data_IF_892567714617
#
_entry.id   IF_892567714617
#
_cell.length_a   1.000
_cell.length_b   1.000
_cell.length_c   1.000
_cell.angle_alpha   90.00
_cell.angle_beta   90.00
_cell.angle_gamma   90.00
#
_symmetry.space_group_name_H-M   'P 1'
#
loop_
_entity.id
_entity.type
_entity.pdbx_description
1 polymer ?
#
# COMPACT_ATOMS: atom_id res chain seq x y z
N UNK A 1 10.48 -13.38 -23.78
CA UNK A 1 9.70 -14.61 -23.83
C UNK A 1 9.22 -14.59 -22.09
N UNK A 2 7.90 -14.85 -22.03
CA UNK A 2 7.40 -15.30 -20.83
C UNK A 2 7.82 -16.89 -20.29
N UNK A 3 8.67 -16.56 -19.77
CA UNK A 3 8.88 -17.92 -18.79
C UNK A 3 7.27 -17.92 -18.16
N UNK A 4 6.79 -19.11 -18.43
CA UNK A 4 5.83 -20.17 -17.85
C UNK A 4 5.61 -20.09 -16.47
N UNK A 5 5.58 -18.98 -15.94
CA UNK A 5 5.76 -18.29 -14.00
C UNK A 5 4.46 -18.31 -13.76
N UNK A 6 3.40 -19.23 -13.07
CA UNK A 6 2.41 -19.20 -12.23
C UNK A 6 1.39 -19.08 -12.79
N UNK A 7 0.58 -19.65 -14.29
CA UNK A 7 -0.59 -20.57 -13.55
C UNK A 7 -0.52 -21.81 -12.59
N UNK A 8 -1.16 -21.19 -11.90
CA UNK A 8 -1.63 -21.90 -10.68
C UNK A 8 -2.91 -22.89 -11.71
N UNK A 9 -2.53 -23.88 -11.42
CA UNK A 9 -3.33 -24.92 -12.66
C UNK A 9 -4.70 -24.99 -11.77
N UNK A 10 -4.60 -24.68 -10.35
CA UNK A 10 -6.09 -24.86 -9.63
C UNK A 10 -6.71 -23.27 -10.06
N UNK A 11 -5.75 -22.64 -10.32
CA UNK A 11 -6.87 -20.74 -10.46
C UNK A 11 -7.79 -21.01 -11.30
N UNK A 12 -6.71 -21.57 -12.43
CA UNK A 12 -7.38 -21.27 -13.68
C UNK A 12 -9.04 -22.15 -14.17
N UNK A 13 -8.91 -23.45 -13.01
CA UNK A 13 -10.29 -24.26 -13.00
C UNK A 13 -11.34 -24.06 -11.78
N UNK A 14 -10.76 -22.94 -10.87
CA UNK A 14 -11.91 -22.38 -10.01
C UNK A 14 -12.50 -21.57 -10.85
N UNK A 15 -12.00 -20.27 -11.91
CA UNK A 15 -12.24 -19.13 -12.26
C UNK A 15 -13.17 -19.61 -13.64
N UNK A 16 -12.69 -20.92 -14.09
CA UNK A 16 -13.77 -21.12 -15.46
C UNK A 16 -14.10 -22.12 -15.22
N UNK A 17 -15.78 -22.51 -15.40
CA UNK A 17 -16.48 -23.50 -15.22
C UNK A 17 -16.58 -24.44 -16.56
N UNK A 18 -16.70 -23.69 -17.55
CA UNK A 18 -17.13 -24.51 -18.51
C UNK A 18 -15.92 -23.87 -19.50
N UNK A 19 -15.13 -24.85 -20.39
CA UNK A 19 -14.02 -24.77 -21.39
C UNK A 19 -14.70 -24.30 -22.84
N UNK A 20 -15.75 -24.04 -23.29
CA UNK A 20 -16.47 -23.56 -24.22
C UNK A 20 -17.83 -22.38 -23.87
N UNK A 21 -17.36 -20.94 -24.08
CA UNK A 21 -18.69 -20.29 -23.94
C UNK A 21 -19.55 -20.07 -24.99
N UNK A 22 -21.13 -20.04 -24.90
CA UNK A 22 -21.79 -19.49 -25.81
C UNK A 22 -22.22 -18.21 -25.77
N UNK A 23 -22.61 -17.59 -26.76
CA UNK A 23 -23.03 -15.97 -26.69
C UNK A 23 -22.99 -15.65 -25.51
N UNK A 24 -24.18 -15.84 -24.97
CA UNK A 24 -24.81 -15.62 -23.54
C UNK A 24 -23.58 -15.63 -22.23
N UNK A 25 -22.82 -16.87 -22.37
CA UNK A 25 -21.75 -16.81 -21.45
C UNK A 25 -20.98 -15.69 -21.55
N UNK A 26 -20.12 -15.23 -22.94
CA UNK A 26 -19.65 -14.44 -22.92
C UNK A 26 -19.67 -13.15 -22.63
N UNK A 27 -21.07 -12.68 -22.81
CA UNK A 27 -21.57 -11.39 -22.49
C UNK A 27 -21.54 -11.53 -21.00
N UNK A 28 -22.27 -12.62 -20.40
CA UNK A 28 -22.03 -12.94 -18.85
C UNK A 28 -20.25 -12.45 -18.31
N UNK A 29 -19.72 -12.86 -18.68
CA UNK A 29 -18.10 -13.02 -18.86
C UNK A 29 -17.56 -11.21 -18.51
N UNK A 30 -18.48 -10.86 -19.79
CA UNK A 30 -18.02 -9.48 -19.84
C UNK A 30 -18.62 -8.51 -18.87
N UNK A 31 -19.51 -8.76 -18.25
CA UNK A 31 -20.25 -8.03 -17.18
C UNK A 31 -19.69 -8.43 -15.48
N UNK A 32 -19.28 -9.85 -15.26
CA UNK A 32 -18.23 -9.84 -14.49
C UNK A 32 -16.94 -9.52 -14.80
N UNK A 33 -15.92 -9.24 -15.70
CA UNK A 33 -15.26 -8.46 -16.17
C UNK A 33 -15.32 -7.10 -15.57
N UNK A 34 -16.40 -6.34 -15.91
CA UNK A 34 -16.77 -5.14 -15.89
C UNK A 34 -16.69 -4.84 -14.18
N UNK A 35 -17.41 -5.28 -13.66
CA UNK A 35 -17.54 -5.23 -12.39
C UNK A 35 -16.54 -5.41 -11.44
N UNK A 36 -15.65 -6.54 -11.93
CA UNK A 36 -14.53 -6.54 -11.17
C UNK A 36 -13.41 -5.80 -11.10
N UNK A 37 -13.37 -5.41 -12.36
CA UNK A 37 -12.40 -4.14 -12.77
C UNK A 37 -12.99 -2.90 -12.02
N UNK A 38 -14.18 -2.73 -11.78
CA UNK A 38 -14.68 -1.49 -10.63
C UNK A 38 -14.52 -1.49 -9.74
N UNK A 39 -14.54 -3.01 -8.93
CA UNK A 39 -14.17 -3.39 -7.95
C UNK A 39 -12.80 -3.20 -7.41
N UNK A 40 -12.08 -3.13 -8.59
CA UNK A 40 -10.65 -3.21 -8.38
C UNK A 40 -10.02 -1.34 -8.53
N UNK A 41 -10.71 -1.17 -9.34
CA UNK A 41 -10.48 0.26 -9.14
C UNK A 41 -11.02 1.29 -7.58
N UNK A 42 -11.87 0.71 -6.97
CA UNK A 42 -12.45 0.96 -5.53
C UNK A 42 -11.35 0.57 -4.58
N UNK A 43 -10.53 -0.48 -4.51
CA UNK A 43 -9.72 -1.11 -3.64
C UNK A 43 -8.67 0.20 -4.01
N UNK A 44 -8.62 0.53 -5.09
CA UNK A 44 -6.96 1.70 -4.94
C UNK A 44 -7.81 2.68 -4.37
N UNK A 45 -8.70 3.47 -4.65
CA UNK A 45 -9.37 4.57 -4.24
C UNK A 45 -9.14 4.71 -2.49
N UNK A 46 -9.51 2.77 -2.01
CA UNK A 46 -9.53 3.12 -0.28
C UNK A 46 -7.72 2.66 -0.01
N UNK A 47 -7.21 2.56 -0.57
CA UNK A 47 -5.42 2.56 -0.36
C UNK A 47 -4.94 4.00 -0.25
N UNK A 48 -5.53 4.32 -1.27
CA UNK A 48 -5.24 5.82 -1.30
C UNK A 48 -5.93 6.98 0.20
N UNK A 49 -7.06 6.86 0.10
CA UNK A 49 -7.79 7.38 1.29
C UNK A 49 -6.96 7.06 2.21
N UNK A 50 -7.01 5.61 2.74
CA UNK A 50 -5.91 5.06 3.88
C UNK A 50 -4.20 5.74 4.17
N UNK A 51 -3.78 6.17 3.00
CA UNK A 51 -2.84 6.75 3.11
C UNK A 51 -2.87 7.97 3.32
N UNK A 52 -3.80 9.05 2.46
CA UNK A 52 -4.04 10.45 3.32
C UNK A 52 -4.29 10.44 4.65
N UNK A 53 -5.13 9.56 5.46
CA UNK A 53 -5.51 9.44 6.66
C UNK A 53 -4.14 9.18 7.31
N UNK A 54 -3.39 7.94 7.01
CA UNK A 54 -1.94 8.16 7.78
C UNK A 54 -0.89 9.07 7.74
N UNK A 55 -1.41 9.83 6.99
CA UNK A 55 -0.02 10.99 6.79
C UNK A 55 -0.33 12.13 7.42
N UNK A 56 -1.82 12.65 7.55
CA UNK A 56 -2.68 13.12 8.12
C UNK A 56 -2.52 13.35 9.64
N UNK A 57 -2.90 12.13 10.47
CA UNK A 57 -2.91 11.66 11.65
C UNK A 57 -0.99 11.80 12.29
N UNK A 58 -0.05 11.13 11.13
CA UNK A 58 1.25 11.40 11.44
C UNK A 58 1.56 12.73 11.97
N UNK A 59 1.47 14.01 10.83
CA UNK A 59 1.82 15.01 10.85
C UNK A 59 1.69 15.55 11.99
N UNK A 60 -0.21 15.57 12.37
CA UNK A 60 -0.29 16.10 13.42
C UNK A 60 0.40 15.52 14.78
N UNK A 61 0.75 14.31 14.86
CA UNK A 61 1.07 13.97 15.86
C UNK A 61 2.48 14.55 16.24
N UNK A 62 3.37 14.65 14.88
CA UNK A 62 4.72 15.22 15.13
C UNK A 62 4.09 16.27 15.56
N UNK A 63 3.50 17.46 15.01
CA UNK A 63 3.28 18.65 15.39
C UNK A 63 3.31 19.15 16.60
N UNK A 64 2.30 18.20 17.27
CA UNK A 64 1.58 18.18 18.79
C UNK A 64 2.82 17.66 19.69
N UNK A 65 3.43 16.63 19.21
CA UNK A 65 4.99 16.41 20.36
C UNK A 65 6.30 17.54 20.41
N UNK A 66 6.38 18.27 18.86
CA UNK A 66 7.16 18.88 18.81
C UNK A 66 6.63 20.89 19.52
N UNK A 67 6.02 20.84 19.45
CA UNK A 67 4.97 22.59 20.25
C UNK A 67 4.58 21.98 22.04
N UNK A 68 4.79 20.38 22.06
CA UNK A 68 4.69 20.46 23.43
C UNK A 68 5.90 20.80 24.42
N UNK A 69 7.08 20.55 23.59
CA UNK A 69 8.46 20.45 24.02
C UNK A 69 8.61 22.07 23.81
N UNK A 70 8.26 22.76 23.45
CA UNK A 70 8.85 24.46 23.27
C UNK A 70 7.80 25.48 24.70
N UNK A 71 6.75 24.24 25.17
CA UNK A 71 5.97 25.11 26.66
C UNK A 71 5.93 25.11 27.25
N UNK A 72 6.80 23.55 27.64
CA UNK A 72 6.49 23.53 29.36
C UNK A 72 8.01 23.52 30.20
N UNK A 73 7.61 23.93 31.38
CA UNK A 73 8.84 24.32 32.57
C UNK A 73 9.23 23.58 33.31
N UNK A 74 8.46 22.19 33.46
CA UNK A 74 8.70 20.52 33.86
C UNK A 74 8.95 19.62 33.16
N UNK A 75 10.61 19.26 32.94
CA UNK A 75 11.11 18.79 31.77
C UNK A 75 11.41 17.34 32.22
N UNK A 76 11.01 16.70 33.70
CA UNK A 76 11.14 14.95 33.41
C UNK A 76 10.22 14.02 33.02
N UNK A 77 9.03 14.85 33.79
CA UNK A 77 8.00 13.89 33.56
C UNK A 77 7.29 13.97 32.14
N UNK A 78 7.76 14.61 31.82
CA UNK A 78 7.15 15.53 30.22
C UNK A 78 8.15 14.26 29.61
N UNK A 79 8.96 14.17 29.37
CA UNK A 79 10.00 13.37 28.67
C UNK A 79 10.08 11.89 28.91
N UNK A 80 9.38 11.66 29.42
CA UNK A 80 8.90 10.22 30.07
C UNK A 80 7.68 9.64 28.89
N UNK A 81 6.69 10.54 29.18
CA UNK A 81 5.38 10.41 28.38
C UNK A 81 5.74 10.65 26.68
N UNK A 82 6.48 11.43 26.31
CA UNK A 82 6.64 11.85 25.21
C UNK A 82 7.50 10.39 24.66
N UNK A 83 8.19 10.07 25.09
CA UNK A 83 8.95 8.51 24.61
C UNK A 83 8.17 7.68 24.70
N UNK A 84 6.80 7.69 24.81
CA UNK A 84 6.24 6.98 25.15
C UNK A 84 4.85 6.93 23.80
N UNK A 85 5.00 8.08 23.64
CA UNK A 85 3.67 8.62 22.44
C UNK A 85 4.97 8.86 21.54
N UNK A 86 5.77 8.96 21.20
CA UNK A 86 6.77 8.72 20.11
C UNK A 86 6.84 6.97 19.70
N UNK A 87 6.95 6.42 20.97
CA UNK A 87 6.75 4.50 20.50
C UNK A 87 5.60 4.55 19.57
N UNK A 88 4.67 4.94 20.41
CA UNK A 88 2.87 4.67 19.85
C UNK A 88 2.93 4.98 18.25
N UNK A 89 3.55 6.41 18.26
CA UNK A 89 3.70 7.17 16.90
C UNK A 89 4.88 5.84 15.89
N UNK A 90 5.74 5.11 16.42
CA UNK A 90 6.43 4.34 15.32
C UNK A 90 5.86 2.51 15.16
N UNK A 91 4.81 2.35 16.17
CA UNK A 91 4.50 1.46 16.20
C UNK A 91 2.49 1.81 14.94
N UNK A 92 2.54 2.56 15.15
CA UNK A 92 1.02 3.38 14.12
C UNK A 92 2.14 3.15 12.71
N UNK A 93 3.52 3.95 12.47
CA UNK A 93 3.97 4.15 11.13
C UNK A 93 4.05 2.32 10.62
N UNK A 94 4.66 1.36 11.36
CA UNK A 94 4.79 -0.44 11.33
C UNK A 94 3.28 -0.51 10.59
N UNK A 95 2.37 -0.34 11.59
CA UNK A 95 1.02 -0.35 11.23
C UNK A 95 0.78 0.10 9.74
N UNK A 96 0.85 1.05 9.09
CA UNK A 96 0.74 1.92 8.17
C UNK A 96 1.75 1.10 6.62
N UNK A 97 2.64 0.57 7.28
CA UNK A 97 3.61 -0.08 6.30
C UNK A 97 3.21 -1.27 5.90
N UNK A 98 2.52 -2.25 7.06
CA UNK A 98 1.61 -3.09 7.01
C UNK A 98 0.28 -3.22 6.20
N UNK A 99 -0.27 -2.20 6.06
CA UNK A 99 -1.37 -1.89 5.22
C UNK A 99 -1.32 -1.47 3.70
N UNK A 100 -0.13 -0.99 3.48
CA UNK A 100 0.42 -0.30 1.77
C UNK A 100 0.71 -1.98 1.62
N UNK A 101 1.47 -2.71 2.26
CA UNK A 101 1.71 -3.95 1.79
C UNK A 101 0.78 -5.16 1.65
N UNK A 102 -0.46 -5.25 2.64
CA UNK A 102 -1.57 -5.84 2.52
C UNK A 102 -2.43 -5.38 1.15
N UNK A 103 -2.93 -3.95 0.87
CA UNK A 103 -3.36 -3.74 -0.96
C UNK A 103 -2.03 -3.73 -1.58
N UNK A 104 -1.14 -3.63 -1.34
CA UNK A 104 -0.47 -4.04 -2.73
C UNK A 104 0.06 -5.69 -3.19
N UNK A 105 0.04 -6.61 -2.27
CA UNK A 105 -0.07 -8.51 -2.31
C UNK A 105 -1.70 -8.32 -2.93
N UNK A 106 -2.95 -7.84 -2.53
CA UNK A 106 -4.27 -8.14 -3.25
C UNK A 106 -4.84 -7.54 -4.39
N UNK A 107 -4.03 -6.29 -4.64
CA UNK A 107 -4.06 -5.61 -6.03
C UNK A 107 -2.96 -6.63 -7.02
N UNK A 108 -1.77 -6.71 -6.72
CA UNK A 108 -1.98 -7.97 -7.52
C UNK A 108 -2.42 -9.42 -7.55
N UNK A 109 -2.94 -9.95 -7.15
CA UNK A 109 -3.86 -11.07 -7.09
C UNK A 109 -4.98 -10.71 -7.64
N UNK A 110 -5.42 -9.50 -7.69
CA UNK A 110 -6.69 -8.88 -8.50
C UNK A 110 -6.38 -9.09 -10.01
N UNK A 111 -4.95 -8.16 -10.26
CA UNK A 111 -4.61 -8.20 -11.78
C UNK A 111 -4.39 -9.71 -12.27
N UNK A 112 -3.83 -10.43 -11.33
CA UNK A 112 -3.77 -11.57 -12.17
C UNK A 112 -5.09 -12.29 -12.66
N UNK A 113 -6.44 -12.30 -11.91
CA UNK A 113 -7.57 -12.33 -12.13
C UNK A 113 -7.83 -11.67 -13.32
N UNK A 114 -7.78 -10.79 -13.00
CA UNK A 114 -7.99 -9.89 -14.36
C UNK A 114 -7.20 -10.08 -15.93
N UNK A 115 -5.94 -10.30 -15.62
CA UNK A 115 -5.38 -10.99 -17.00
C UNK A 115 -5.81 -12.33 -17.37
N UNK A 116 -6.09 -13.36 -16.50
CA UNK A 116 -6.77 -14.68 -16.81
C UNK A 116 -7.83 -14.71 -17.49
N UNK A 117 -9.03 -14.11 -17.21
CA UNK A 117 -10.17 -13.32 -17.60
C UNK A 117 -10.17 -12.58 -19.00
N UNK A 118 -9.49 -12.29 -19.02
CA UNK A 118 -9.46 -11.29 -20.74
C UNK A 118 -8.45 -12.49 -21.67
N UNK A 119 -7.90 -13.53 -20.94
CA UNK A 119 -7.60 -14.90 -22.25
C UNK A 119 -9.00 -15.31 -22.20
N UNK A 120 -10.15 -15.11 -22.21
CA UNK A 120 -11.60 -15.75 -22.95
C UNK A 120 -12.57 -14.05 -23.37
N UNK A 121 -11.86 -12.89 -23.37
CA UNK A 121 -12.11 -11.92 -23.95
C UNK A 121 -11.88 -11.59 -25.32
N UNK A 122 -12.52 -10.73 -26.29
CA UNK A 122 -11.66 -10.51 -27.38
C UNK A 122 -10.43 -9.71 -27.52
N UNK A 123 -10.14 -9.14 -26.54
CA UNK A 123 -9.28 -7.83 -26.16
C UNK A 123 -8.47 -8.17 -24.82
N UNK A 124 -7.32 -7.99 -24.59
CA UNK A 124 -6.42 -7.94 -23.42
C UNK A 124 -5.97 -6.67 -22.70
N UNK A 125 -6.73 -5.91 -22.55
CA UNK A 125 -6.62 -4.47 -22.01
C UNK A 125 -5.33 -4.44 -20.89
N UNK A 126 -5.41 -4.93 -20.31
CA UNK A 126 -4.76 -5.29 -18.70
C UNK A 126 -3.65 -5.31 -19.16
N UNK A 127 -3.24 -6.48 -19.80
CA UNK A 127 -1.80 -7.59 -20.31
C UNK A 127 -1.39 -6.19 -21.59
N UNK A 128 -1.95 -5.50 -22.25
CA UNK A 128 -1.13 -4.83 -23.24
C UNK A 128 -1.10 -3.66 -22.58
N UNK A 129 -1.49 -3.01 -21.73
CA UNK A 129 -1.02 -1.45 -21.16
C UNK A 129 0.33 -2.29 -20.05
N UNK A 130 0.18 -4.06 -19.41
CA UNK A 130 1.30 -4.13 -18.81
C UNK A 130 2.52 -4.47 -19.70
N UNK A 131 1.92 -4.58 -20.83
CA UNK A 131 3.35 -4.77 -21.60
C UNK A 131 4.16 -3.27 -22.45
N UNK A 132 2.80 -2.58 -22.57
CA UNK A 132 3.59 -1.45 -23.15
C UNK A 132 4.20 -0.65 -22.49
N UNK A 133 3.80 -0.59 -20.52
CA UNK A 133 4.91 -0.37 -19.90
C UNK A 133 6.22 -0.65 -19.49
N UNK A 134 6.16 -1.75 -20.09
CA UNK A 134 7.68 -2.60 -20.28
C UNK A 134 8.73 -2.87 -21.37
N UNK A 135 7.85 -2.31 -22.18
CA UNK A 135 9.14 -2.23 -23.59
C UNK A 135 8.77 -0.93 -23.71
N UNK A 136 10.18 0.09 -23.06
CA UNK A 136 10.40 0.83 -23.43
C UNK A 136 12.08 1.12 -22.57
N UNK A 137 12.68 1.54 -23.17
CA UNK A 137 14.56 1.19 -22.27
C UNK A 137 14.33 2.38 -21.41
N UNK A 138 14.63 1.23 -20.02
CA UNK A 138 14.67 1.82 -18.47
C UNK A 138 12.94 2.22 -17.82
N UNK A 139 12.68 1.21 -16.77
CA UNK A 139 11.69 1.49 -16.21
C UNK A 139 11.24 3.25 -16.02
N UNK A 140 10.04 3.54 -16.97
CA UNK A 140 9.72 4.79 -17.15
C UNK A 140 7.96 4.17 -15.99
N UNK A 141 7.43 3.22 -15.29
CA UNK A 141 6.43 3.27 -14.52
C UNK A 141 7.80 2.96 -13.45
N UNK A 142 8.09 3.84 -12.23
CA UNK A 142 8.11 3.26 -11.11
C UNK A 142 7.02 3.34 -10.14
N UNK A 143 6.31 1.93 -9.83
CA UNK A 143 5.33 1.83 -9.45
C UNK A 143 5.00 2.99 -7.87
N UNK A 144 4.04 3.62 -7.73
CA UNK A 144 3.88 4.54 -7.02
C UNK A 144 3.89 3.94 -5.44
N UNK A 145 3.77 2.99 -5.51
CA UNK A 145 3.99 2.02 -4.22
C UNK A 145 5.15 2.16 -3.18
N UNK A 146 6.39 2.36 -4.32
CA UNK A 146 7.79 2.80 -3.96
C UNK A 146 8.07 3.98 -3.00
N UNK A 147 7.14 4.99 -3.77
CA UNK A 147 7.38 6.53 -2.72
C UNK A 147 6.10 5.97 -1.37
N UNK A 148 5.13 5.39 -1.79
CA UNK A 148 4.17 5.05 -0.59
C UNK A 148 4.94 4.64 1.05
N UNK A 149 5.85 3.43 0.27
CA UNK A 149 6.60 2.78 1.38
C UNK A 149 7.45 3.80 2.10
N UNK A 150 7.77 5.13 1.23
CA UNK A 150 9.15 5.71 1.87
C UNK A 150 8.52 6.71 3.12
N UNK A 151 7.58 7.15 2.99
CA UNK A 151 7.13 8.03 3.66
C UNK A 151 6.71 7.41 5.55
N UNK A 152 5.95 6.43 5.66
CA UNK A 152 6.31 5.65 6.75
C UNK A 152 7.57 5.69 7.37
N UNK A 153 8.13 4.96 6.97
CA UNK A 153 9.85 4.91 7.15
C UNK A 153 10.40 6.63 7.35
N UNK A 154 10.37 7.24 6.90
CA UNK A 154 10.47 9.07 7.48
C UNK A 154 9.86 9.26 8.21
N UNK A 155 8.55 8.78 8.85
CA UNK A 155 8.05 9.47 9.92
C UNK A 155 8.71 8.16 11.02
N UNK A 156 9.20 7.16 10.96
CA UNK A 156 9.41 6.29 11.61
C UNK A 156 10.98 7.15 12.20
N UNK A 157 11.85 7.24 11.44
CA UNK A 157 12.97 8.34 11.68
C UNK A 157 12.90 9.23 12.89
N UNK A 158 11.68 9.92 12.34
CA UNK A 158 11.70 11.14 13.06
C UNK A 158 11.10 10.74 14.58
N UNK A 159 10.24 10.15 14.61
CA UNK A 159 9.68 9.65 15.94
C UNK A 159 10.79 8.87 16.83
N UNK A 160 11.86 8.14 16.15
CA UNK A 160 12.91 7.42 16.61
C UNK A 160 13.89 8.83 16.92
N UNK A 161 14.57 9.85 16.12
CA UNK A 161 15.30 10.57 16.37
C UNK A 161 14.67 11.73 16.85
N UNK A 162 13.46 11.62 17.27
CA UNK A 162 13.17 13.15 18.79
C UNK A 162 13.13 11.80 19.89
N UNK A 163 12.71 10.87 19.91
CA UNK A 163 13.01 9.57 21.23
C UNK A 163 14.59 9.60 21.90
N UNK A 164 15.44 9.58 20.67
CA UNK A 164 16.69 9.32 20.99
C UNK A 164 17.08 11.15 21.34
N UNK A 165 16.90 12.37 21.26
CA UNK A 165 17.59 13.45 21.81
C UNK A 165 16.54 13.23 23.01
N UNK A 166 15.51 12.96 23.27
CA UNK A 166 14.51 13.12 24.71
C UNK A 166 15.19 12.28 25.86
N UNK A 167 16.12 10.76 25.18
CA UNK A 167 16.75 10.27 26.00
C UNK A 167 17.88 11.19 26.51
N UNK A 168 19.08 11.50 25.39
CA UNK A 168 19.90 12.35 25.88
C UNK A 168 19.80 13.59 26.14
N UNK A 169 18.59 14.35 26.66
CA UNK A 169 18.27 15.39 27.37
C UNK A 169 18.35 14.75 28.65
N UNK A 170 17.69 13.73 29.10
CA UNK A 170 17.59 12.90 30.50
C UNK A 170 18.89 12.69 30.70
N UNK A 171 19.56 12.42 30.44
CA UNK A 171 20.97 11.32 30.80
C UNK A 171 21.89 12.83 31.05
N UNK A 172 21.94 13.97 29.97
CA UNK A 172 22.77 14.88 30.86
C UNK A 172 21.70 16.18 31.92
N UNK A 173 20.47 15.80 32.14
CA UNK A 173 19.92 16.61 33.11
C UNK A 173 19.84 15.66 34.38
N UNK A 174 20.77 14.57 34.89
CA UNK A 174 20.61 13.49 35.77
C UNK A 174 22.42 13.64 36.33
#
# INVERSE_FOLDING_TARGET
>A
MMTKQNENPGIVHKLFRHQSADASEESLLFEQYKLYVEMMDKVSERRHQANSFFLTVNTVLIMALTSFISLSDKPTIQYSWMIFASTAGVIFCISWLRLIRSYRELNRGKFKVIHLLETRLPARLFDAEWDALRYGDGAVYKPFSQIEMQIPIVFMFLYGALSAILIWEIFSSA
#
